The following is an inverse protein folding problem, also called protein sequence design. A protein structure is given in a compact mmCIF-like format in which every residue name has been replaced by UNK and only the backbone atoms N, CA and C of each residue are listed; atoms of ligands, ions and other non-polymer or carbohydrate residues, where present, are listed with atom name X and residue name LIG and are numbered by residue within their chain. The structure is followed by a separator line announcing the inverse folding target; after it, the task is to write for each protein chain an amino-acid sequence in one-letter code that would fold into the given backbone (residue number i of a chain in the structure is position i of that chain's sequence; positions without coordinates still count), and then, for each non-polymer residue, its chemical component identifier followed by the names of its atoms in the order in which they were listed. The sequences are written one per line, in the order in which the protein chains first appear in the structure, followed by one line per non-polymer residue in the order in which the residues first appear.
data_IF_320398892846
#
_entry.id   IF_320398892846
#
_cell.length_a   1.000
_cell.length_b   1.000
_cell.length_c   1.000
_cell.angle_alpha   90.00
_cell.angle_beta   90.00
_cell.angle_gamma   90.00
#
_symmetry.space_group_name_H-M   'P 1'
#
loop_
_entity.id
_entity.type
_entity.pdbx_description
1 polymer ?
#
# COMPACT_ATOMS: atom_id res chain seq x y z
N UNK A 1 -8.78 -4.01 -21.23
CA UNK A 1 -8.71 -3.75 -19.83
C UNK A 1 -9.18 -4.97 -18.95
N UNK A 2 -8.13 -5.08 -17.88
CA UNK A 2 -8.03 -6.72 -16.99
C UNK A 2 -8.83 -5.63 -15.96
N UNK A 3 -10.12 -6.64 -15.69
CA UNK A 3 -11.00 -6.33 -14.26
C UNK A 3 -10.69 -5.62 -13.30
N UNK A 4 -10.67 -4.80 -12.51
CA UNK A 4 -10.58 -4.81 -11.25
C UNK A 4 -10.69 -5.57 -10.30
N UNK A 5 -9.49 -6.25 -9.58
CA UNK A 5 -9.74 -6.98 -8.31
C UNK A 5 -9.33 -6.80 -7.02
N UNK A 6 -10.55 -7.18 -6.16
CA UNK A 6 -10.38 -7.24 -4.84
C UNK A 6 -9.64 -8.08 -4.07
N UNK A 7 -8.27 -7.46 -3.24
CA UNK A 7 -7.32 -8.04 -3.11
C UNK A 7 -7.36 -8.72 -1.44
N UNK A 8 -8.49 -8.62 -0.91
CA UNK A 8 -8.46 -8.98 0.24
C UNK A 8 -10.11 -8.60 0.66
N UNK A 9 -9.94 -8.82 2.30
CA UNK A 9 -11.10 -8.15 3.21
C UNK A 9 -11.21 -6.87 3.30
N UNK A 10 -10.05 -6.36 2.60
CA UNK A 10 -9.93 -4.86 2.68
C UNK A 10 -11.33 -4.42 1.50
N UNK A 11 -11.59 -2.94 1.87
CA UNK A 11 -12.38 -1.93 1.01
C UNK A 11 -12.06 -1.44 -0.51
N UNK A 12 -10.82 -2.05 -0.83
CA UNK A 12 -10.34 -1.17 -2.15
C UNK A 12 -10.31 -2.22 -2.87
N UNK A 13 -10.06 -2.05 -4.38
CA UNK A 13 -10.24 -2.80 -5.19
C UNK A 13 -9.05 -1.97 -5.75
N UNK A 14 -8.25 -2.89 -6.19
CA UNK A 14 -6.68 -2.47 -7.27
C UNK A 14 -6.32 -3.10 -8.68
N UNK A 15 -6.26 -2.47 -9.58
CA UNK A 15 -5.80 -3.05 -10.97
C UNK A 15 -4.04 -3.23 -10.36
N UNK A 16 -3.85 -4.41 -11.69
CA UNK A 16 -2.82 -5.17 -11.69
C UNK A 16 -1.82 -3.87 -12.70
N UNK A 17 -1.65 -3.08 -12.61
CA UNK A 17 -0.96 -2.50 -14.29
C UNK A 17 -0.52 -1.23 -13.45
N UNK A 18 0.93 -0.33 -14.11
CA UNK A 18 1.73 0.27 -13.59
C UNK A 18 2.20 1.13 -14.73
N UNK A 19 2.96 2.22 -15.13
CA UNK A 19 3.66 2.82 -15.71
C UNK A 19 5.11 2.50 -15.51
N UNK A 20 5.67 1.85 -14.54
CA UNK A 20 6.67 0.71 -14.28
C UNK A 20 5.73 -0.46 -13.33
N UNK A 21 6.16 -1.51 -14.32
CA UNK A 21 5.43 -2.96 -13.63
C UNK A 21 6.68 -3.94 -12.77
N UNK A 22 6.53 -4.34 -11.64
CA UNK A 22 7.85 -5.39 -11.06
C UNK A 22 7.12 -6.40 -10.80
N UNK A 23 7.09 -7.58 -11.16
CA UNK A 23 6.76 -8.92 -10.55
C UNK A 23 7.90 -10.10 -11.07
N UNK A 24 8.07 -10.69 -9.85
CA UNK A 24 9.28 -11.60 -9.97
C UNK A 24 10.65 -11.04 -9.77
N UNK A 25 10.95 -10.06 -9.23
CA UNK A 25 12.40 -8.83 -9.32
C UNK A 25 13.10 -8.99 -7.86
N UNK A 26 14.39 -8.86 -7.75
CA UNK A 26 14.92 -8.41 -6.82
C UNK A 26 16.11 -7.57 -6.96
N UNK A 27 15.91 -6.88 -5.56
CA UNK A 27 16.98 -5.63 -5.51
C UNK A 27 16.87 -4.60 -6.85
N UNK A 28 15.55 -4.57 -7.02
CA UNK A 28 15.17 -3.05 -8.22
C UNK A 28 15.25 -2.32 -6.99
N UNK A 29 15.64 -0.89 -8.05
CA UNK A 29 15.97 0.48 -7.31
C UNK A 29 15.45 1.92 -8.28
N UNK A 30 14.54 2.30 -7.78
CA UNK A 30 13.73 3.46 -9.09
C UNK A 30 14.43 4.59 -8.39
N UNK A 31 15.06 5.33 -8.78
CA UNK A 31 15.40 6.62 -7.81
C UNK A 31 15.72 8.18 -8.71
N UNK A 32 15.49 9.08 -8.20
CA UNK A 32 15.95 10.37 -9.16
C UNK A 32 15.02 10.29 -10.18
N UNK A 33 13.73 9.67 -10.37
CA UNK A 33 12.74 9.48 -11.79
C UNK A 33 11.69 11.36 -11.36
N UNK A 34 11.07 11.03 -12.19
CA UNK A 34 9.82 12.04 -12.19
C UNK A 34 9.14 11.16 -13.14
N UNK A 35 7.79 10.92 -12.34
CA UNK A 35 6.51 9.86 -12.99
C UNK A 35 5.20 11.53 -12.92
N UNK A 36 5.04 12.13 -14.10
CA UNK A 36 3.96 12.83 -14.33
C UNK A 36 3.06 12.51 -15.70
N UNK A 37 1.53 12.87 -15.02
CA UNK A 37 0.68 12.35 -16.16
C UNK A 37 0.75 11.07 -16.57
N UNK A 38 0.18 10.79 -15.69
CA UNK A 38 0.02 9.24 -15.92
C UNK A 38 -1.36 8.36 -15.73
N UNK A 39 -1.88 8.29 -16.74
CA UNK A 39 -3.49 7.50 -16.54
C UNK A 39 -3.78 6.44 -15.67
N UNK A 40 -2.78 5.76 -14.98
CA UNK A 40 -2.68 4.38 -13.83
C UNK A 40 -2.30 4.98 -12.91
N UNK A 41 -1.24 3.53 -12.65
CA UNK A 41 -0.80 3.86 -11.29
C UNK A 41 0.79 4.04 -11.70
N UNK A 42 1.71 4.65 -11.04
CA UNK A 42 3.14 5.27 -10.85
C UNK A 42 3.57 4.16 -11.29
N UNK A 43 4.17 3.20 -10.37
CA UNK A 43 4.72 1.81 -9.99
C UNK A 43 3.92 1.10 -9.44
N UNK A 44 3.90 -0.29 -9.45
CA UNK A 44 3.12 -1.58 -9.47
C UNK A 44 4.26 -2.28 -8.94
N UNK A 45 3.86 -3.22 -8.17
CA UNK A 45 5.14 -4.07 -7.03
C UNK A 45 4.19 -5.47 -7.10
N UNK A 46 4.54 -6.21 -8.07
CA UNK A 46 3.47 -7.35 -8.60
C UNK A 46 3.63 -8.58 -7.60
N UNK A 47 3.26 -9.22 -7.03
CA UNK A 47 3.71 -10.68 -6.61
C UNK A 47 4.78 -10.91 -5.86
N UNK A 48 5.59 -11.96 -6.25
CA UNK A 48 7.13 -12.21 -5.30
C UNK A 48 8.14 -10.58 -6.14
N UNK A 49 8.52 -10.15 -4.86
CA UNK A 49 9.24 -9.22 -5.09
C UNK A 49 10.22 -9.19 -3.67
N UNK A 50 11.54 -8.86 -3.92
CA UNK A 50 12.16 -8.76 -2.71
C UNK A 50 13.03 -7.17 -2.93
N UNK A 51 13.23 -6.45 -1.64
CA UNK A 51 14.45 -5.53 -1.56
C UNK A 51 13.90 -4.53 -3.01
N UNK A 52 12.91 -4.19 -2.92
CA UNK A 52 12.18 -3.18 -3.56
C UNK A 52 12.98 -1.81 -3.26
N UNK A 53 13.47 -0.72 -3.91
CA UNK A 53 13.53 0.43 -3.74
C UNK A 53 13.41 1.96 -4.49
N UNK A 54 12.31 2.50 -4.03
CA UNK A 54 11.41 3.76 -4.77
C UNK A 54 12.11 4.69 -3.76
N UNK A 55 13.15 5.83 -4.52
CA UNK A 55 13.13 6.58 -3.43
C UNK A 55 13.35 8.46 -4.28
N UNK A 56 13.83 9.37 -3.69
CA UNK A 56 14.39 10.37 -3.84
C UNK A 56 13.99 10.87 -5.60
N UNK A 57 12.37 10.62 -5.76
CA UNK A 57 11.27 10.70 -6.70
C UNK A 57 10.16 11.49 -6.89
N UNK A 58 9.55 12.21 -8.05
CA UNK A 58 8.58 12.68 -7.87
C UNK A 58 7.76 12.51 -8.24
N UNK A 59 6.21 12.29 -8.08
CA UNK A 59 5.11 11.64 -8.55
C UNK A 59 4.03 13.15 -8.62
N UNK A 60 3.49 13.19 -9.44
CA UNK A 60 2.74 14.44 -10.28
C UNK A 60 1.55 13.89 -11.19
N UNK A 61 0.06 14.63 -10.91
CA UNK A 61 -0.81 14.12 -11.85
C UNK A 61 -0.92 12.58 -11.83
N UNK A 62 -1.17 12.07 -11.09
CA UNK A 62 -0.96 10.32 -11.33
C UNK A 62 -2.65 10.03 -11.27
N UNK A 63 -3.31 9.10 -12.30
CA UNK A 63 -4.45 8.68 -12.27
C UNK A 63 -5.15 7.98 -11.28
N UNK A 64 -4.32 6.57 -10.84
CA UNK A 64 -4.69 6.26 -9.85
C UNK A 64 -3.54 5.87 -8.40
N UNK A 65 -2.88 5.04 -7.79
CA UNK A 65 -2.17 5.25 -6.68
C UNK A 65 -0.91 5.79 -7.28
N UNK A 66 0.00 6.26 -6.82
CA UNK A 66 1.34 6.46 -6.82
C UNK A 66 2.20 5.00 -7.38
N UNK A 67 1.98 4.78 -6.35
CA UNK A 67 2.74 3.26 -5.61
C UNK A 67 2.09 2.16 -5.20
N UNK A 68 1.75 1.15 -5.59
CA UNK A 68 0.98 0.16 -5.38
C UNK A 68 1.64 -0.87 -4.97
N UNK A 69 1.23 -2.05 -4.15
CA UNK A 69 1.95 -2.93 -3.32
C UNK A 69 1.07 -4.08 -3.92
N UNK A 70 0.85 -5.39 -4.31
CA UNK A 70 0.14 -6.02 -4.90
C UNK A 70 0.47 -7.59 -4.27
N UNK A 71 0.50 -8.91 -3.78
CA UNK A 71 0.89 -9.66 -2.98
C UNK A 71 0.15 -10.86 -3.83
N UNK A 72 0.48 -12.16 -4.14
CA UNK A 72 -0.21 -13.36 -4.42
C UNK A 72 -0.64 -14.43 -2.80
N UNK A 73 -1.57 -14.47 -2.50
CA UNK A 73 -2.10 -15.89 -1.90
C UNK A 73 -2.07 -17.30 -2.51
N UNK A 74 -1.83 -18.58 -2.02
CA UNK A 74 -2.23 -19.29 -2.31
C UNK A 74 -3.97 -19.44 -2.37
N UNK A 75 -4.69 -18.95 -3.47
CA UNK A 75 -6.04 -18.49 -3.43
C UNK A 75 -6.11 -19.93 -3.30
N UNK A 76 -7.47 -20.04 -2.40
CA UNK A 76 -8.45 -21.30 -2.38
C UNK A 76 -8.98 -21.22 -4.04
N UNK A 77 -8.34 -22.50 -4.62
CA UNK A 77 -9.34 -23.07 -5.51
C UNK A 77 -10.22 -23.61 -5.86
N UNK A 78 -11.68 -22.82 -5.44
CA UNK A 78 -12.57 -23.14 -5.19
C UNK A 78 -13.89 -21.90 -5.98
N UNK A 79 -15.05 -23.05 -6.23
CA UNK A 79 -16.14 -22.00 -7.67
C UNK A 79 -16.91 -21.42 -6.51
N UNK A 80 -16.22 -20.41 -6.57
CA UNK A 80 -17.51 -19.18 -5.81
C UNK A 80 -16.87 -18.10 -4.85
N UNK A 81 -15.93 -17.52 -5.03
CA UNK A 81 -15.42 -17.12 -4.04
C UNK A 81 -13.32 -16.43 -4.70
N UNK A 82 -14.04 -15.18 -5.27
CA UNK A 82 -12.93 -14.80 -6.30
C UNK A 82 -11.53 -14.26 -4.85
N UNK A 83 -10.60 -15.48 -5.57
CA UNK A 83 -9.49 -14.48 -5.60
C UNK A 83 -8.74 -14.19 -3.42
N UNK A 84 -9.73 -14.22 -2.65
CA UNK A 84 -8.90 -14.12 -1.32
C UNK A 84 -8.21 -15.17 -0.27
N UNK A 85 -7.83 -16.42 -1.00
CA UNK A 85 -6.85 -17.31 -0.45
C UNK A 85 -5.95 -16.64 1.25
N UNK A 86 -5.99 -17.31 2.24
CA UNK A 86 -5.60 -16.64 3.44
C UNK A 86 -4.06 -16.93 3.57
N UNK A 87 -3.76 -18.14 2.96
CA UNK A 87 -2.10 -19.08 3.22
C UNK A 87 -1.30 -17.89 1.83
N UNK A 88 -0.45 -17.46 2.89
CA UNK A 88 0.58 -16.60 1.99
C UNK A 88 2.05 -17.54 2.81
N UNK A 89 1.94 -18.79 2.60
CA UNK A 89 3.67 -19.47 3.25
C UNK A 89 4.06 -19.78 1.92
N UNK A 90 3.56 -18.87 0.61
CA UNK A 90 4.19 -19.30 -0.53
C UNK A 90 5.21 -18.60 -0.73
N UNK A 91 5.36 -17.66 0.04
CA UNK A 91 6.77 -16.50 -0.18
C UNK A 91 6.25 -15.36 -1.37
N UNK A 92 4.84 -15.64 -2.51
CA UNK A 92 4.53 -15.07 -3.49
C UNK A 92 4.32 -13.48 -3.47
N UNK A 93 4.60 -13.01 -2.56
CA UNK A 93 4.15 -11.53 -2.14
C UNK A 93 5.38 -10.58 -2.06
N UNK A 94 5.07 -8.81 -2.24
CA UNK A 94 6.33 -8.18 -2.02
C UNK A 94 6.28 -8.17 -0.32
N UNK A 95 8.22 -8.20 -0.33
CA UNK A 95 8.69 -7.87 0.63
C UNK A 95 9.85 -7.13 0.67
N UNK A 96 10.02 -6.62 2.06
CA UNK A 96 11.79 -5.59 2.37
C UNK A 96 11.34 -4.21 1.23
N UNK A 97 9.95 -3.48 0.90
CA UNK A 97 10.35 -2.66 -0.13
C UNK A 97 10.12 -1.49 0.88
N UNK A 98 11.21 -0.19 0.11
CA UNK A 98 11.74 0.60 0.83
C UNK A 98 10.89 2.14 -0.11
N UNK A 99 10.05 3.35 0.52
CA UNK A 99 9.46 4.13 -0.33
C UNK A 99 10.05 4.91 0.45
N UNK A 100 11.13 5.74 0.21
CA UNK A 100 11.73 6.93 0.66
C UNK A 100 11.63 8.49 -0.01
N UNK A 101 11.86 9.54 0.60
CA UNK A 101 11.73 10.74 0.43
C UNK A 101 11.54 11.11 -1.27
N UNK A 102 10.22 10.26 -1.35
CA UNK A 102 9.59 11.12 -2.18
C UNK A 102 8.94 11.99 -2.43
N UNK A 103 8.57 13.19 -3.14
CA UNK A 103 7.04 13.94 -3.50
C UNK A 103 6.59 13.69 -4.12
N UNK A 104 5.35 13.61 -3.43
CA UNK A 104 3.75 12.97 -4.18
C UNK A 104 2.97 14.09 -4.19
N UNK A 105 2.09 14.22 -5.27
CA UNK A 105 0.86 14.80 -5.09
C UNK A 105 -0.03 14.68 -6.26
N UNK A 106 -1.26 15.71 -6.90
CA UNK A 106 -2.39 15.66 -7.50
C UNK A 106 -2.32 13.67 -7.39
N UNK A 107 -2.47 13.43 -6.75
CA UNK A 107 -3.25 11.78 -7.22
C UNK A 107 -4.45 11.01 -6.97
N UNK A 108 -4.74 10.13 -7.57
CA UNK A 108 -5.84 9.69 -7.83
C UNK A 108 -7.16 11.02 -8.87
N UNK A 109 -6.54 10.97 -10.20
CA UNK A 109 -7.36 12.03 -10.96
C UNK A 109 -8.37 11.19 -11.43
N UNK A 110 -8.60 9.77 -11.48
CA UNK A 110 -9.93 9.46 -12.60
C UNK A 110 -9.71 8.03 -11.14
N UNK A 111 -8.93 7.09 -11.08
CA UNK A 111 -9.55 6.08 -9.68
C UNK A 111 -9.21 6.83 -8.23
N UNK A 112 -10.42 6.85 -7.64
CA UNK A 112 -10.86 7.32 -6.03
C UNK A 112 -10.11 6.60 -4.85
N UNK A 113 -10.18 4.86 -4.98
CA UNK A 113 -9.56 4.33 -4.06
C UNK A 113 -8.45 3.90 -4.31
N UNK A 114 -7.49 5.21 -4.20
CA UNK A 114 -6.10 5.38 -4.14
C UNK A 114 -5.49 5.59 -3.38
N UNK A 115 -4.16 5.52 -3.17
CA UNK A 115 -3.02 6.50 -2.15
C UNK A 115 -1.62 6.94 -3.02
N UNK A 116 -0.93 7.82 -2.62
CA UNK A 116 0.51 7.79 -2.29
C UNK A 116 0.77 6.48 -2.41
N UNK A 117 0.86 5.92 -1.53
CA UNK A 117 1.10 4.48 -1.26
C UNK A 117 0.07 3.41 -0.54
N UNK A 118 -0.56 2.32 -1.51
CA UNK A 118 -1.20 1.17 -0.99
C UNK A 118 -0.63 -0.39 -1.04
N UNK A 119 -0.58 -0.86 0.03
CA UNK A 119 -0.08 -2.20 0.07
C UNK A 119 -1.41 -3.36 0.34
N UNK A 120 -1.48 -4.41 -0.34
CA UNK A 120 -2.47 -5.05 -0.03
C UNK A 120 -1.60 -6.71 -0.26
N UNK A 121 -1.82 -8.07 0.59
CA UNK A 121 -1.10 -9.04 0.66
C UNK A 121 0.15 -8.90 0.51
N UNK A 122 1.19 -7.65 1.45
CA UNK A 122 2.29 -7.46 1.72
C UNK A 122 2.93 -7.21 3.09
N UNK A 123 3.72 -7.37 3.53
CA UNK A 123 4.69 -7.52 4.40
C UNK A 123 6.05 -6.36 4.64
N UNK A 124 6.89 -6.54 5.67
CA UNK A 124 7.90 -5.33 5.87
C UNK A 124 8.34 -4.14 4.90
N UNK A 125 7.25 -3.48 5.02
CA UNK A 125 7.54 -2.35 3.77
C UNK A 125 8.03 -1.16 5.19
N UNK A 126 9.25 -0.39 4.03
CA UNK A 126 9.49 0.59 4.86
C UNK A 126 9.22 2.24 4.20
N UNK A 127 8.27 3.00 4.81
CA UNK A 127 7.99 4.10 4.20
C UNK A 127 8.25 5.57 5.20
N UNK A 128 9.27 6.21 4.35
CA UNK A 128 10.32 7.23 5.79
C UNK A 128 10.19 8.51 4.64
N UNK A 129 10.04 9.36 5.68
CA UNK A 129 10.39 10.86 4.75
C UNK A 129 10.01 11.33 3.58
N UNK A 130 8.47 10.74 3.29
CA UNK A 130 7.82 11.44 2.19
C UNK A 130 7.03 12.36 2.74
N UNK A 131 6.60 13.47 1.07
CA UNK A 131 5.75 14.21 1.12
C UNK A 131 4.57 13.94 0.42
N UNK A 132 3.39 13.66 0.67
CA UNK A 132 2.53 13.27 0.23
C UNK A 132 1.21 14.67 0.41
N UNK A 133 0.84 15.45 -0.63
CA UNK A 133 -0.50 15.91 -0.58
C UNK A 133 -1.57 15.77 -1.91
N UNK A 134 -2.44 16.11 -1.50
CA UNK A 134 -3.31 16.59 -2.63
C UNK A 134 -3.83 15.30 -3.12
N UNK A 135 -4.88 14.32 -2.75
CA UNK A 135 -5.38 12.68 -2.63
C UNK A 135 -6.73 13.08 -2.82
N UNK A 136 -7.54 12.18 -3.47
CA UNK A 136 -9.19 12.21 -3.07
C UNK A 136 -9.76 11.21 -1.71
N UNK A 137 -8.21 10.28 -1.13
CA UNK A 137 -8.49 9.23 -0.23
C UNK A 137 -7.52 9.24 0.39
N UNK A 138 -7.27 8.24 1.05
CA UNK A 138 -6.26 8.10 2.35
C UNK A 138 -4.73 8.34 1.45
N UNK A 139 -3.81 8.63 2.53
CA UNK A 139 -2.45 8.28 1.69
C UNK A 139 -1.44 7.47 1.77
N UNK A 140 -1.66 6.88 2.82
CA UNK A 140 -0.95 5.88 2.95
C UNK A 140 -2.04 4.65 3.44
N UNK A 141 -2.21 3.41 2.28
CA UNK A 141 -3.67 2.66 2.71
C UNK A 141 -3.00 1.08 2.81
N UNK A 142 -2.84 0.45 4.13
CA UNK A 142 -2.62 -0.76 3.99
C UNK A 142 -4.22 -1.86 4.19
N UNK A 143 -4.26 -2.42 2.85
CA UNK A 143 -5.44 -2.73 2.36
C UNK A 143 -5.75 -4.09 3.17
N UNK A 144 -5.29 -4.93 4.19
CA UNK A 144 -4.99 -6.04 4.88
C UNK A 144 -3.85 -6.02 5.98
N UNK A 145 -3.87 -6.98 6.94
CA UNK A 145 -2.95 -7.33 8.16
C UNK A 145 -2.10 -8.45 7.45
N UNK A 146 -1.90 -8.78 6.48
CA UNK A 146 -0.85 -9.99 5.73
C UNK A 146 0.12 -10.75 6.59
N UNK A 147 1.44 -9.67 6.75
CA UNK A 147 2.61 -10.24 7.47
C UNK A 147 3.27 -9.31 8.65
N UNK A 148 2.66 -8.05 8.11
CA UNK A 148 3.00 -6.61 9.26
C UNK A 148 4.74 -6.54 8.75
N UNK A 149 4.80 -6.14 10.13
CA UNK A 149 6.56 -5.49 10.13
C UNK A 149 6.62 -4.31 9.25
N UNK A 150 5.97 -3.77 9.21
CA UNK A 150 6.00 -2.65 8.42
C UNK A 150 6.47 -1.39 9.31
N UNK A 151 6.97 -0.39 8.60
CA UNK A 151 7.27 0.99 9.35
C UNK A 151 6.95 2.07 8.38
N UNK A 152 6.05 3.04 9.62
CA UNK A 152 5.89 4.36 8.70
C UNK A 152 6.45 5.73 9.60
N UNK A 153 7.22 5.74 9.52
CA UNK A 153 7.77 6.85 10.03
C UNK A 153 8.28 8.49 9.44
N UNK A 154 8.42 9.11 10.21
CA UNK A 154 8.53 10.86 9.73
C UNK A 154 7.89 11.43 7.81
N UNK A 155 7.15 10.99 7.95
CA UNK A 155 6.19 11.76 6.29
C UNK A 155 5.35 12.77 7.12
N UNK A 156 5.24 13.80 5.70
CA UNK A 156 4.35 14.42 6.10
C UNK A 156 3.39 14.37 5.09
N UNK A 157 1.95 13.73 5.74
CA UNK A 157 0.85 13.83 4.96
C UNK A 157 -0.25 14.63 4.90
N UNK A 158 -0.98 15.31 4.14
CA UNK A 158 -1.98 16.32 4.29
C UNK A 158 -2.68 16.51 3.41
N UNK A 159 -4.04 17.04 3.30
CA UNK A 159 -4.86 17.25 2.21
C UNK A 159 -5.18 16.02 1.21
N UNK A 160 -5.63 15.24 1.99
CA UNK A 160 -6.31 14.15 1.64
C UNK A 160 -7.77 13.77 2.05
N UNK A 161 -8.13 12.85 1.75
CA UNK A 161 -9.65 12.44 1.22
C UNK A 161 -10.56 13.98 0.90
N UNK A 162 -9.82 14.32 -0.23
CA UNK A 162 -10.29 15.64 -0.70
C UNK A 162 -12.31 15.36 -1.46
N UNK A 163 -12.26 14.02 -1.60
CA UNK A 163 -13.45 13.19 -2.65
C UNK A 163 -14.20 12.28 -1.92
N UNK A 164 -13.37 12.09 -0.81
CA UNK A 164 -13.94 10.98 -0.21
C UNK A 164 -14.33 11.18 1.70
N UNK A 165 -14.68 10.50 2.16
CA UNK A 165 -14.85 10.62 3.86
C UNK A 165 -14.98 9.66 5.12
N UNK A 166 -14.11 8.21 4.29
CA UNK A 166 -14.24 7.24 5.34
C UNK A 166 -12.88 6.83 5.94
N UNK A 167 -12.00 7.56 5.55
CA UNK A 167 -10.42 7.27 6.15
C UNK A 167 -9.84 8.41 6.70
N UNK A 168 -8.56 8.54 7.21
CA UNK A 168 -7.83 9.83 7.38
C UNK A 168 -6.56 9.71 6.61
N UNK A 169 -5.32 10.69 6.67
CA UNK A 169 -4.08 10.63 6.09
C UNK A 169 -3.90 9.23 6.14
N UNK A 170 -3.88 8.22 6.84
CA UNK A 170 -3.15 6.78 7.17
C UNK A 170 -4.36 6.31 7.46
N UNK A 171 -4.49 5.15 6.64
CA UNK A 171 -5.30 3.93 6.83
C UNK A 171 -4.87 2.39 6.64
N UNK A 172 -5.48 1.65 7.63
CA UNK A 172 -5.36 0.24 7.42
C UNK A 172 -6.47 -0.67 7.85
N UNK A 173 -6.41 -1.74 7.43
CA UNK A 173 -7.75 -2.59 7.39
C UNK A 173 -7.36 -3.96 7.97
N UNK A 174 -7.45 -4.44 8.88
CA UNK A 174 -7.27 -5.99 9.21
C UNK A 174 -8.22 -6.91 9.42
N UNK A 175 -9.25 -6.86 8.86
CA UNK A 175 -10.26 -8.00 9.03
C UNK A 175 -10.11 -9.22 8.22
N UNK A 176 -9.44 -9.37 7.83
CA UNK A 176 -8.87 -10.93 7.37
C UNK A 176 -7.32 -11.35 7.68
N UNK A 177 -7.54 -12.44 8.49
CA UNK A 177 -6.23 -12.84 9.10
C UNK A 177 -5.75 -13.38 8.00
N UNK A 178 -4.39 -13.21 7.55
CA UNK A 178 -3.49 -14.31 7.16
C UNK A 178 -2.47 -15.17 7.70
N UNK A 179 -2.41 -16.43 7.35
CA UNK A 179 -1.45 -17.18 7.58
C UNK A 179 0.26 -16.93 6.92
N UNK A 180 0.84 -16.75 7.51
CA UNK A 180 2.26 -16.26 6.97
C UNK A 180 3.15 -16.62 8.33
N UNK A 181 4.50 -16.29 7.42
CA UNK A 181 5.68 -16.69 8.40
C UNK A 181 6.41 -15.56 8.93
N UNK A 182 6.06 -14.13 8.67
CA UNK A 182 7.13 -13.40 8.75
C UNK A 182 7.18 -13.16 10.07
N UNK A 183 6.66 -12.93 11.28
CA UNK A 183 6.33 -12.32 12.56
C UNK A 183 7.69 -13.59 13.32
N UNK A 184 7.54 -14.96 12.79
CA UNK A 184 8.50 -15.53 13.69
C UNK A 184 9.10 -16.68 13.29
N UNK A 185 9.02 -16.45 11.91
CA UNK A 185 9.44 -17.93 11.04
C UNK A 185 8.75 -19.10 10.38
N UNK A 186 7.85 -19.47 11.98
CA UNK A 186 6.75 -20.27 11.60
C UNK A 186 5.50 -19.99 11.37
N UNK A 187 4.29 -20.65 10.47
CA UNK A 187 3.29 -20.09 10.34
C UNK A 187 2.53 -19.90 11.25
N UNK A 188 1.60 -18.50 11.17
CA UNK A 188 1.10 -17.77 12.16
C UNK A 188 -0.39 -17.39 11.84
N UNK A 189 -0.88 -17.06 12.23
CA UNK A 189 -2.14 -16.23 11.58
C UNK A 189 -2.03 -14.47 12.20
N UNK A 190 -1.23 -14.49 13.01
CA UNK A 190 -0.59 -13.48 13.66
C UNK A 190 0.30 -12.63 13.04
N UNK A 191 -0.08 -11.34 12.58
CA UNK A 191 1.07 -10.46 11.71
C UNK A 191 2.40 -9.85 12.41
N UNK A 192 3.47 -9.44 12.16
CA UNK A 192 4.42 -8.81 13.09
C UNK A 192 4.03 -7.33 12.97
N UNK A 193 4.46 -6.84 14.43
CA UNK A 193 4.20 -5.49 14.47
C UNK A 193 4.32 -4.80 13.76
N UNK A 194 3.42 -3.92 13.24
CA UNK A 194 3.87 -2.74 12.52
C UNK A 194 3.66 -1.58 13.49
N UNK A 195 4.96 0.07 12.95
CA UNK A 195 5.51 0.69 13.67
C UNK A 195 5.13 2.05 12.88
N UNK A 196 4.32 2.84 13.79
CA UNK A 196 3.89 3.84 12.91
C UNK A 196 4.22 5.38 13.89
N UNK A 197 5.43 6.15 13.67
CA UNK A 197 5.77 6.81 14.39
C UNK A 197 6.51 8.32 13.89
N UNK A 198 6.43 9.49 14.76
CA UNK A 198 6.98 10.80 13.92
C UNK A 198 6.58 11.20 12.52
N UNK A 199 5.56 10.85 12.08
CA UNK A 199 4.50 11.53 10.71
C UNK A 199 4.00 12.40 11.45
N UNK A 200 4.65 13.88 10.92
CA UNK A 200 2.88 14.69 10.45
C UNK A 200 2.07 14.70 9.81
N UNK A 201 0.91 13.90 10.48
CA UNK A 201 -0.26 13.99 9.30
C UNK A 201 -1.51 14.92 9.87
N UNK A 202 -1.78 15.77 8.65
CA UNK A 202 -2.64 16.55 8.82
C UNK A 202 -4.03 16.51 7.83
N UNK A 203 -4.96 16.11 8.96
CA UNK A 203 -6.36 16.42 8.31
C UNK A 203 -6.88 17.45 7.98
N UNK A 204 -7.33 17.82 6.29
CA UNK A 204 -7.75 19.25 6.01
C UNK A 204 -9.31 19.14 5.57
N UNK A 205 -10.02 17.83 5.56
CA UNK A 205 -11.41 17.38 4.65
C UNK A 205 -12.63 16.46 4.66
N UNK A 206 -12.90 16.83 6.40
CA UNK A 206 -13.64 15.53 6.97
C UNK A 206 -13.52 14.25 6.78
N UNK A 207 -12.56 13.69 6.85
CA UNK A 207 -12.05 12.40 7.56
C UNK A 207 -13.16 12.06 9.15
N UNK A 208 -13.16 10.51 8.80
CA UNK A 208 -13.26 10.39 9.90
C UNK A 208 -12.33 10.19 11.33
N UNK A 209 -11.38 9.82 10.76
CA UNK A 209 -10.27 10.56 12.26
C UNK A 209 -8.81 10.52 11.40
N UNK A 210 -7.92 10.82 11.83
CA UNK A 210 -6.47 10.58 11.66
C UNK A 210 -5.73 9.77 10.99
N UNK A 211 -6.13 8.52 11.76
CA UNK A 211 -5.82 7.38 11.71
C UNK A 211 -6.91 6.74 11.83
N UNK A 212 -7.52 5.65 10.93
CA UNK A 212 -7.97 4.06 11.50
C UNK A 212 -7.71 3.26 11.62
N UNK A 213 -7.33 2.63 12.60
CA UNK A 213 -6.77 1.69 12.74
C UNK A 213 -7.41 0.79 14.30
N UNK A 214 -7.47 -0.84 14.09
CA UNK A 214 -8.11 -1.70 15.71
C UNK A 214 -6.82 -2.13 16.08
N UNK A 215 -5.76 -2.04 15.47
CA UNK A 215 -4.30 -3.35 16.09
C UNK A 215 -2.57 -2.75 15.64
N UNK A 216 -3.05 -1.54 16.06
CA UNK A 216 -1.65 -0.79 15.52
C UNK A 216 -1.59 0.23 17.10
N UNK A 217 0.12 0.01 17.01
CA UNK A 217 0.77 1.12 18.61
C UNK A 217 0.75 2.43 17.56
N UNK A 218 -0.08 3.38 17.84
CA UNK A 218 0.80 4.80 17.36
C UNK A 218 1.44 5.42 19.02
N UNK A 219 2.52 5.76 18.45
CA UNK A 219 3.32 6.04 19.22
C UNK A 219 3.82 7.85 18.87
#
# INVERSE_FOLDING_TARGET
MMPHGVPSGGDWALERFGAVFLQGTESVTISNCTFERLDGHGVMISGYNRNVTIADSDFGFIGGSAMASWGFTNETSGDGHPGAGVDGTDGNHPRYTSVLRNLVHEVGLYEKQNSFYVQAKTAQTTIIGNVFFNGPRAGVNFNDGFGGGDELAHNLIFSTCRESGDHGPFNSWDRQPFLTTVRTGEPSLVMAQRVIHHNFLIDNYSPQEDGDQPDCRVC
#
